data_IF_892815715633
#
_entry.id   IF_892815715633
#
_cell.length_a   1.000
_cell.length_b   1.000
_cell.length_c   1.000
_cell.angle_alpha   90.00
_cell.angle_beta   90.00
_cell.angle_gamma   90.00
#
_symmetry.space_group_name_H-M   'P 1'
#
loop_
_entity.id
_entity.type
_entity.pdbx_description
1 polymer ?
#
# COMPACT_ATOMS: atom_id res chain seq x y z
N UNK A 1 22.04 9.19 33.75
CA UNK A 1 20.76 10.02 32.87
C UNK A 1 20.31 9.55 31.45
N UNK A 2 19.66 9.29 31.52
CA UNK A 2 18.50 8.73 30.09
C UNK A 2 18.57 10.15 29.83
N UNK A 3 18.89 9.99 28.22
CA UNK A 3 18.52 11.18 27.39
C UNK A 3 17.73 10.95 26.56
N UNK A 4 16.18 11.75 26.90
CA UNK A 4 14.84 11.72 26.87
C UNK A 4 15.04 12.51 25.38
N UNK A 5 14.41 11.15 24.85
CA UNK A 5 14.30 11.53 23.64
C UNK A 5 13.48 12.57 22.74
N UNK A 6 13.89 13.73 22.65
CA UNK A 6 13.12 14.98 21.86
C UNK A 6 12.40 14.90 20.56
N UNK A 7 11.18 14.17 20.56
CA UNK A 7 10.40 14.12 19.37
C UNK A 7 9.79 14.83 18.89
N UNK A 8 10.28 15.80 17.92
CA UNK A 8 10.31 17.25 17.62
C UNK A 8 8.16 16.98 17.28
N UNK A 9 7.17 17.84 17.51
CA UNK A 9 6.13 17.55 17.05
C UNK A 9 5.36 17.53 15.89
N UNK A 10 5.99 17.60 14.99
CA UNK A 10 5.77 17.64 13.49
C UNK A 10 6.42 16.80 12.22
N UNK A 11 6.52 15.66 13.35
CA UNK A 11 7.07 14.52 12.42
C UNK A 11 5.66 13.34 12.57
N UNK A 12 5.53 12.94 10.68
CA UNK A 12 4.96 11.75 10.70
C UNK A 12 5.46 10.64 11.44
N UNK A 13 4.11 9.17 11.14
CA UNK A 13 4.66 8.36 11.90
C UNK A 13 5.51 7.65 11.35
N UNK A 14 6.12 7.68 9.89
CA UNK A 14 7.45 7.07 9.91
C UNK A 14 8.54 8.11 10.07
N UNK A 15 8.72 9.56 9.87
CA UNK A 15 9.77 10.06 10.52
C UNK A 15 9.93 9.93 12.23
N UNK A 16 8.97 9.96 12.95
CA UNK A 16 8.97 9.17 14.40
C UNK A 16 9.82 7.69 14.86
N UNK A 17 8.94 7.14 13.65
CA UNK A 17 10.18 5.37 13.68
C UNK A 17 11.70 5.42 13.47
N UNK A 18 11.80 6.21 12.40
CA UNK A 18 13.33 6.69 12.05
C UNK A 18 14.23 6.85 13.33
N UNK A 19 13.20 8.07 14.07
CA UNK A 19 13.97 8.61 14.90
C UNK A 19 14.14 8.16 16.20
N UNK A 20 13.42 7.46 16.38
CA UNK A 20 13.29 6.66 17.95
C UNK A 20 13.97 5.42 17.98
N UNK A 21 13.78 4.47 16.27
CA UNK A 21 15.02 3.55 16.18
C UNK A 21 15.66 3.57 15.93
N UNK A 22 16.63 5.02 15.82
CA UNK A 22 17.75 5.08 15.05
C UNK A 22 18.38 4.80 13.74
N UNK A 23 17.05 4.77 12.62
CA UNK A 23 16.69 4.17 11.53
C UNK A 23 17.54 5.10 10.34
N UNK A 24 18.10 4.87 9.66
CA UNK A 24 18.64 6.04 8.65
C UNK A 24 17.86 5.97 7.58
N UNK A 25 17.35 7.48 6.96
CA UNK A 25 16.85 7.30 5.61
C UNK A 25 17.30 7.26 4.95
N UNK A 26 17.23 6.24 3.90
CA UNK A 26 17.57 5.61 2.34
C UNK A 26 17.15 6.49 1.43
N UNK A 27 17.43 6.72 -0.01
CA UNK A 27 16.74 6.64 -1.04
C UNK A 27 15.81 5.84 -1.49
N UNK A 28 14.78 6.32 -1.39
CA UNK A 28 13.81 5.34 -1.82
C UNK A 28 13.55 5.06 -3.17
N UNK A 29 14.21 5.33 -4.48
CA UNK A 29 14.54 5.06 -5.58
C UNK A 29 15.39 4.12 -5.26
N UNK A 30 16.47 3.85 -4.50
CA UNK A 30 17.69 2.78 -4.61
C UNK A 30 16.68 1.28 -3.99
N UNK A 31 15.58 1.17 -3.41
CA UNK A 31 15.20 0.28 -3.15
C UNK A 31 14.68 -0.81 -4.38
N UNK A 32 14.98 -2.73 -4.25
CA UNK A 32 14.44 -2.85 -5.32
C UNK A 32 12.59 -3.22 -5.15
N UNK A 33 11.94 -3.17 -6.19
CA UNK A 33 10.79 -3.01 -6.40
C UNK A 33 10.40 -4.10 -5.60
N UNK A 34 10.55 -5.36 -5.18
CA UNK A 34 10.02 -6.04 -4.24
C UNK A 34 10.24 -5.37 -2.64
N UNK A 35 11.51 -4.79 -2.44
CA UNK A 35 12.08 -4.10 -0.92
C UNK A 35 10.05 -3.17 -1.22
N UNK A 36 10.15 -2.32 -2.04
CA UNK A 36 8.53 -1.52 -2.21
C UNK A 36 7.76 -2.36 -1.97
N UNK A 37 7.37 -3.37 -2.63
CA UNK A 37 6.11 -4.02 -2.25
C UNK A 37 6.12 -4.59 -0.98
N UNK A 38 6.99 -5.25 -0.46
CA UNK A 38 6.71 -5.60 0.88
C UNK A 38 6.13 -4.56 2.01
N UNK A 39 6.73 -3.39 2.08
CA UNK A 39 5.90 -2.61 2.93
C UNK A 39 4.73 -1.62 2.15
N UNK A 40 4.79 -1.98 1.08
CA UNK A 40 3.23 -1.20 0.45
C UNK A 40 2.68 -2.04 0.86
N UNK A 41 2.35 -3.19 0.81
CA UNK A 41 1.81 -4.41 1.10
C UNK A 41 1.22 -3.84 2.70
N UNK A 42 2.12 -3.98 3.67
CA UNK A 42 1.96 -3.35 4.91
C UNK A 42 1.04 -2.41 5.24
N UNK A 43 1.38 -1.25 4.36
CA UNK A 43 0.91 0.59 4.62
C UNK A 43 -0.47 0.32 4.25
N UNK A 44 -0.58 -0.64 2.85
CA UNK A 44 -2.39 -0.86 2.25
C UNK A 44 -3.14 -1.61 3.41
N UNK A 45 -2.56 -2.30 3.89
CA UNK A 45 -3.63 -3.80 4.67
C UNK A 45 -3.69 -2.56 5.97
N UNK A 46 -2.75 -1.71 6.81
CA UNK A 46 -3.58 -1.07 7.51
C UNK A 46 -4.28 0.17 7.15
N UNK A 47 -4.15 0.85 6.04
CA UNK A 47 -5.12 1.56 5.31
C UNK A 47 -6.42 1.08 5.67
N UNK A 48 -6.60 -0.72 4.96
CA UNK A 48 -8.17 -0.69 4.65
C UNK A 48 -8.55 -1.11 6.17
N UNK A 49 -7.68 -2.08 7.15
CA UNK A 49 -8.37 -2.20 8.47
C UNK A 49 -8.59 -0.68 8.95
N UNK A 50 -8.01 0.26 9.04
CA UNK A 50 -8.40 1.40 9.45
C UNK A 50 -9.49 2.31 8.83
N UNK A 51 -9.92 1.91 7.65
CA UNK A 51 -10.92 2.58 6.58
C UNK A 51 -12.20 1.45 7.22
N UNK A 52 -12.46 0.09 7.45
CA UNK A 52 -13.08 -0.86 7.90
C UNK A 52 -13.21 -0.66 9.34
N UNK A 53 -12.62 -0.13 10.36
CA UNK A 53 -13.10 0.08 11.71
C UNK A 53 -14.15 1.12 11.76
N UNK A 54 -13.85 2.34 10.92
CA UNK A 54 -14.71 3.67 10.50
C UNK A 54 -15.80 3.14 10.40
N UNK A 55 -16.39 1.78 9.54
CA UNK A 55 -17.65 1.56 9.12
C UNK A 55 -18.45 1.18 10.49
N UNK A 56 -17.77 1.01 11.71
CA UNK A 56 -18.57 0.71 12.68
C UNK A 56 -17.83 -0.99 13.29
N UNK A 57 -18.64 -0.75 14.81
CA UNK A 57 -17.85 -2.28 15.69
C UNK A 57 -18.67 -3.49 15.25
N UNK A 58 -17.38 -4.31 14.59
CA UNK A 58 -18.18 -5.61 13.67
C UNK A 58 -17.15 -6.26 14.88
N UNK A 59 -17.78 -7.93 14.69
CA UNK A 59 -16.37 -9.25 15.30
C UNK A 59 -15.36 -8.95 14.36
N UNK A 60 -14.21 -9.37 14.91
CA UNK A 60 -12.72 -9.15 14.36
C UNK A 60 -12.61 -10.55 12.95
N UNK A 61 -13.97 -11.49 13.63
CA UNK A 61 -13.47 -12.30 11.94
C UNK A 61 -14.82 -12.17 10.72
N UNK A 62 -15.43 -11.18 10.86
CA UNK A 62 -15.99 -10.03 10.05
C UNK A 62 -15.23 -8.67 9.20
N UNK A 63 -14.83 -8.51 10.00
CA UNK A 63 -13.70 -7.52 9.41
C UNK A 63 -12.15 -8.25 8.74
N UNK A 64 -11.75 -9.26 8.99
CA UNK A 64 -10.82 -9.78 8.37
C UNK A 64 -11.29 -10.38 6.91
N UNK A 65 -12.45 -11.25 7.26
CA UNK A 65 -13.14 -11.20 6.18
C UNK A 65 -13.60 -10.34 4.79
N UNK A 66 -13.69 -8.68 5.36
CA UNK A 66 -14.00 -7.98 4.61
C UNK A 66 -12.56 -7.12 3.67
N UNK A 67 -11.57 -7.35 4.98
CA UNK A 67 -10.28 -6.87 4.59
C UNK A 67 -9.69 -7.56 3.56
N UNK A 68 -9.53 -9.02 3.79
CA UNK A 68 -9.49 -10.30 2.71
C UNK A 68 -9.99 -9.75 1.46
N UNK A 69 -10.84 -9.66 1.58
CA UNK A 69 -11.96 -9.44 0.03
C UNK A 69 -11.32 -8.17 -0.74
N UNK A 70 -10.24 -7.16 -0.27
CA UNK A 70 -10.08 -6.27 -0.82
C UNK A 70 -8.68 -5.87 -0.71
N UNK A 71 -7.70 -7.30 -0.55
CA UNK A 71 -6.32 -7.05 -0.03
C UNK A 71 -5.64 -8.15 -0.72
N UNK A 72 -6.51 -9.22 -1.54
CA UNK A 72 -5.86 -10.19 -2.19
C UNK A 72 -5.72 -9.48 -3.77
N UNK A 73 -4.84 -10.10 -4.56
CA UNK A 73 -4.44 -9.59 -5.82
C UNK A 73 -4.92 -9.48 -6.82
N UNK A 74 -6.03 -10.08 -6.53
CA UNK A 74 -7.31 -9.84 -7.72
C UNK A 74 -7.95 -8.37 -7.74
N UNK A 75 -8.44 -8.07 -6.31
CA UNK A 75 -8.77 -6.80 -6.19
C UNK A 75 -7.50 -5.67 -5.82
N UNK A 76 -6.89 -5.95 -5.82
CA UNK A 76 -5.49 -5.33 -6.26
C UNK A 76 -5.19 -4.97 -7.59
N UNK A 77 -5.35 -5.76 -8.70
CA UNK A 77 -4.80 -5.55 -10.14
C UNK A 77 -6.55 -4.90 -10.36
N UNK A 78 -7.20 -4.87 -9.44
CA UNK A 78 -8.71 -4.57 -10.36
C UNK A 78 -8.36 -3.31 -9.86
N UNK A 79 -8.22 -2.72 -9.05
CA UNK A 79 -8.02 -1.09 -8.72
C UNK A 79 -7.45 -0.69 -9.63
N UNK A 80 -5.88 -1.09 -10.08
CA UNK A 80 -5.32 -0.60 -10.67
C UNK A 80 -5.93 -0.24 -12.28
N UNK A 81 -6.49 -0.59 -12.80
CA UNK A 81 -7.67 -0.21 -14.04
C UNK A 81 -7.79 1.51 -13.98
N UNK A 82 -8.51 1.93 -12.42
CA UNK A 82 -9.17 2.86 -12.13
C UNK A 82 -7.52 3.81 -11.60
N UNK A 83 -6.80 3.33 -11.00
CA UNK A 83 -5.34 4.04 -10.49
C UNK A 83 -4.59 4.31 -11.60
N UNK A 84 -4.11 3.64 -12.55
CA UNK A 84 -2.96 3.48 -13.68
C UNK A 84 -3.44 4.73 -14.64
N UNK A 85 -4.58 5.41 -14.55
CA UNK A 85 -4.33 6.11 -15.57
C UNK A 85 -4.60 8.08 -14.39
N UNK A 86 -4.45 7.88 -13.38
CA UNK A 86 -3.85 8.95 -12.63
C UNK A 86 -3.02 9.15 -11.81
N UNK A 87 -2.15 8.09 -12.04
CA UNK A 87 -0.26 8.10 -11.98
C UNK A 87 -0.01 9.63 -12.75
N UNK A 88 1.12 10.01 -12.14
CA UNK A 88 1.90 10.72 -12.38
C UNK A 88 3.30 9.65 -13.53
N UNK A 89 4.26 10.57 -14.10
CA UNK A 89 5.08 9.83 -14.95
C UNK A 89 6.39 9.24 -13.70
N UNK A 90 6.66 9.46 -12.26
CA UNK A 90 7.60 8.77 -11.51
C UNK A 90 6.74 7.89 -10.74
N UNK A 91 5.14 8.25 -10.71
CA UNK A 91 4.40 6.77 -9.91
C UNK A 91 4.43 5.44 -11.12
N UNK A 92 4.21 6.10 -12.05
CA UNK A 92 3.77 5.21 -13.31
C UNK A 92 4.84 4.29 -12.98
N UNK A 93 5.92 4.69 -13.56
CA UNK A 93 7.48 4.68 -13.52
C UNK A 93 7.82 3.36 -12.75
N UNK A 94 6.99 3.90 -11.04
CA UNK A 94 7.02 2.71 -9.84
C UNK A 94 6.29 1.46 -9.92
N UNK A 95 5.28 1.93 -10.46
CA UNK A 95 4.18 0.57 -10.55
C UNK A 95 4.90 -0.24 -11.70
N UNK A 96 5.45 0.03 -13.14
CA UNK A 96 5.71 -0.63 -13.94
C UNK A 96 7.10 -1.52 -13.97
N UNK A 97 7.69 -0.63 -12.88
CA UNK A 97 8.86 -1.33 -12.22
C UNK A 97 8.96 -2.87 -11.30
N UNK A 98 7.65 -2.44 -10.22
CA UNK A 98 7.41 -3.45 -9.39
C UNK A 98 6.41 -4.66 -10.28
N UNK A 99 5.34 -3.79 -11.35
CA UNK A 99 4.63 -5.35 -12.31
C UNK A 99 5.22 -6.33 -13.05
N UNK A 100 6.87 -5.71 -13.02
CA UNK A 100 8.03 -6.30 -14.06
C UNK A 100 9.26 -7.06 -13.50
N UNK A 101 8.75 -6.79 -11.82
CA UNK A 101 9.61 -7.63 -10.96
C UNK A 101 9.48 -9.25 -11.34
N UNK A 102 10.04 -9.86 -11.23
CA UNK A 102 10.16 -11.42 -11.48
C UNK A 102 10.37 -11.84 -9.79
N UNK A 103 9.04 -12.22 -9.46
CA UNK A 103 8.85 -13.22 -8.62
C UNK A 103 9.17 -14.82 -8.56
N UNK A 104 8.98 -15.17 -7.87
CA UNK A 104 9.99 -17.23 -7.87
C UNK A 104 8.72 -17.47 -7.92
N UNK A 105 7.72 -17.35 -7.15
CA UNK A 105 6.67 -18.07 -6.72
C UNK A 105 5.10 -18.33 -7.39
N UNK A 106 4.45 -19.14 -8.11
CA UNK A 106 3.73 -19.52 -8.63
C UNK A 106 2.40 -19.83 -7.43
N UNK A 107 1.35 -19.33 -7.55
CA UNK A 107 0.36 -19.17 -6.65
C UNK A 107 -1.09 -19.67 -7.23
N UNK A 108 -1.76 -20.75 -6.76
CA UNK A 108 -3.06 -21.61 -7.29
C UNK A 108 -4.19 -20.76 -7.52
N UNK A 109 -4.38 -19.71 -7.20
CA UNK A 109 -5.89 -19.25 -7.07
C UNK A 109 -5.99 -17.57 -7.61
N UNK A 110 -5.11 -17.00 -8.00
CA UNK A 110 -4.75 -15.58 -9.21
C UNK A 110 -3.76 -15.80 -10.39
N UNK A 111 -4.30 -15.44 -11.45
CA UNK A 111 -3.36 -15.39 -12.70
C UNK A 111 -2.11 -14.91 -12.50
N UNK A 112 -1.41 -15.25 -13.41
CA UNK A 112 0.59 -14.36 -13.11
C UNK A 112 -0.03 -13.23 -13.45
N UNK A 113 -0.81 -12.71 -14.33
CA UNK A 113 -0.96 -11.40 -14.33
C UNK A 113 -1.38 -10.64 -13.33
N UNK A 114 -2.84 -11.00 -12.91
CA UNK A 114 -3.14 -10.27 -11.30
C UNK A 114 -2.22 -10.11 -10.33
N UNK A 115 -1.31 -11.12 -10.10
CA UNK A 115 0.05 -11.09 -8.89
C UNK A 115 1.31 -9.90 -9.65
N UNK A 116 0.98 -9.57 -10.69
CA UNK A 116 2.06 -8.54 -11.17
C UNK A 116 1.54 -7.03 -11.10
N UNK A 117 -0.11 -7.27 -11.77
CA UNK A 117 -0.24 -5.71 -11.28
C UNK A 117 -0.04 -5.12 -9.78
N UNK A 118 -0.80 -6.68 -9.05
CA UNK A 118 -0.59 -6.52 -7.27
C UNK A 118 0.71 -5.96 -6.82
N UNK A 119 1.63 -6.54 -7.09
CA UNK A 119 3.29 -6.43 -6.72
C UNK A 119 3.70 -4.85 -7.44
N UNK A 120 2.78 -4.58 -8.43
CA UNK A 120 2.84 -3.27 -9.04
C UNK A 120 2.37 -2.36 -8.20
N UNK A 121 1.19 -2.29 -7.67
CA UNK A 121 0.03 -1.56 -6.91
C UNK A 121 1.05 -1.42 -5.65
N UNK A 122 1.54 -2.50 -5.10
CA UNK A 122 2.04 -2.33 -3.24
C UNK A 122 3.32 -1.86 -3.71
N UNK A 123 4.28 -1.87 -4.57
CA UNK A 123 5.57 -0.95 -5.11
C UNK A 123 5.11 0.58 -5.00
N UNK A 124 4.08 0.70 -5.70
CA UNK A 124 3.63 2.01 -5.74
C UNK A 124 3.44 2.75 -3.88
N UNK A 125 2.49 1.82 -3.35
CA UNK A 125 2.23 2.36 -2.47
C UNK A 125 3.55 2.04 -1.36
N UNK A 126 4.27 1.50 -1.25
CA UNK A 126 5.49 1.39 -0.18
C UNK A 126 6.51 2.49 -0.99
N UNK A 127 6.35 2.95 -2.16
CA UNK A 127 7.11 4.46 -2.43
C UNK A 127 6.75 5.93 -2.05
N UNK A 128 5.23 5.66 -2.12
CA UNK A 128 4.82 7.10 -1.45
C UNK A 128 4.70 6.74 0.06
N UNK A 129 4.06 5.51 0.26
CA UNK A 129 4.45 5.72 2.17
C UNK A 129 5.89 5.89 2.78
N UNK A 130 7.20 5.35 2.00
CA UNK A 130 8.34 6.22 2.30
C UNK A 130 9.20 7.44 2.14
N UNK A 131 7.78 7.83 1.02
CA UNK A 131 8.36 9.09 0.82
C UNK A 131 7.19 10.37 1.68
N UNK A 132 6.56 9.98 2.72
CA UNK A 132 5.17 10.31 3.32
C UNK A 132 4.60 11.28 2.57
N UNK A 133 3.91 10.38 1.19
CA UNK A 133 3.15 11.10 0.38
C UNK A 133 1.70 10.65 0.67
N UNK A 134 1.76 10.51 1.97
CA UNK A 134 0.38 9.69 2.59
C UNK A 134 -1.13 10.40 1.87
N UNK A 135 -1.58 11.54 1.81
CA UNK A 135 -2.37 12.31 1.44
C UNK A 135 -2.59 11.23 0.47
N UNK A 136 -1.89 11.26 -0.92
CA UNK A 136 -1.79 11.11 -2.35
C UNK A 136 -1.83 9.38 -2.30
N UNK A 137 -1.60 8.55 -1.36
CA UNK A 137 -1.53 7.16 -1.23
C UNK A 137 -3.11 6.97 -1.01
N UNK A 138 -3.77 7.19 -0.12
CA UNK A 138 -5.01 7.46 0.57
C UNK A 138 -5.81 7.85 -0.39
N UNK A 139 -5.61 8.64 -1.50
CA UNK A 139 -6.44 9.55 -2.57
C UNK A 139 -6.63 7.95 -3.71
N UNK A 140 -5.35 7.88 -3.86
CA UNK A 140 -5.37 6.76 -4.91
C UNK A 140 -5.95 5.34 -4.81
N UNK A 141 -6.45 4.64 -2.58
CA UNK A 141 -6.51 4.01 -2.59
C UNK A 141 -8.40 4.12 -2.47
N UNK A 142 -8.62 5.38 -1.93
CA UNK A 142 -10.21 5.45 -2.23
C UNK A 142 -10.66 5.47 -3.65
N UNK A 143 -10.03 6.01 -4.97
CA UNK A 143 -10.05 5.61 -6.30
C UNK A 143 -10.18 4.53 -6.38
N UNK A 144 -9.54 3.56 -6.31
CA UNK A 144 -9.87 2.32 -6.35
C UNK A 144 -11.15 1.84 -5.48
N UNK A 145 -11.32 1.74 -4.24
CA UNK A 145 -12.35 1.26 -3.23
C UNK A 145 -13.36 1.73 -4.09
N UNK A 146 -13.81 2.63 -4.22
CA UNK A 146 -15.00 3.49 -4.49
C UNK A 146 -15.90 2.63 -5.77
N UNK A 147 -14.88 2.63 -6.47
CA UNK A 147 -15.21 1.94 -7.99
C UNK A 147 -15.79 0.32 -7.36
N UNK A 148 -15.26 -0.20 -6.72
CA UNK A 148 -15.48 -1.68 -6.22
C UNK A 148 -16.56 -1.44 -5.56
N UNK A 149 -17.16 -0.88 -4.77
CA UNK A 149 -18.27 -1.18 -4.04
C UNK A 149 -19.79 -0.25 -4.92
N UNK A 150 -19.29 0.34 -5.59
CA UNK A 150 -20.34 0.95 -6.95
C UNK A 150 -20.83 -0.13 -8.26
N UNK A 151 -19.59 -1.34 -8.07
CA UNK A 151 -19.49 -2.61 -9.13
C UNK A 151 -20.49 -2.88 -8.28
N UNK A 152 -20.52 -3.59 -6.89
CA UNK A 152 -20.78 -4.43 -6.12
C UNK A 152 -22.32 -4.28 -5.55
N UNK A 153 -22.71 -3.19 -6.69
CA UNK A 153 -24.43 -2.58 -6.22
C UNK A 153 -25.56 -2.38 -7.49
N UNK A 154 -24.44 -3.09 -8.52
CA UNK A 154 -25.58 -3.90 -9.98
C UNK A 154 -25.62 -4.68 -10.07
#
# INVERSE_FOLDING_TARGET
MEEKLIVEDNKDFIGIIRQVLDVKQVDVMSYSPLTLAYIGDDAYDLVIRTYLLGKGNMPVNKLNRMADGLVRAKAQSDMMDVIEPMLDEEEHAVYKRGRNAKSYTKAKNATVADYRRATGFEALMGYLYLQGRYVRMVELIRAGIIERLDADEI
#
